data_IF_700542510002
#
_entry.id   IF_700542510002
#
_cell.length_a   1.000
_cell.length_b   1.000
_cell.length_c   1.000
_cell.angle_alpha   90.00
_cell.angle_beta   90.00
_cell.angle_gamma   90.00
#
_symmetry.space_group_name_H-M   'P 1'
#
loop_
_entity.id
_entity.type
_entity.pdbx_description
1 polymer ?
#
# COMPACT_ATOMS: atom_id res chain seq x y z
N UNK A 1 -2.67 23.78 -7.59
CA UNK A 1 -3.30 22.69 -6.89
C UNK A 1 -3.77 22.97 -5.68
N UNK A 2 -4.76 22.65 -5.19
CA UNK A 2 -5.72 23.31 -3.91
C UNK A 2 -4.93 22.29 -3.18
N UNK A 3 -4.46 22.65 -2.40
CA UNK A 3 -3.27 21.82 -1.73
C UNK A 3 -3.93 21.93 -0.06
N UNK A 4 -5.42 22.20 -0.02
CA UNK A 4 -6.31 21.86 1.41
C UNK A 4 -7.06 20.46 1.16
N UNK A 5 -7.64 19.97 -0.31
CA UNK A 5 -8.31 18.90 0.16
C UNK A 5 -7.20 17.52 0.38
N UNK A 6 -7.50 16.36 1.17
CA UNK A 6 -6.98 15.29 1.52
C UNK A 6 -7.40 14.30 0.35
N UNK A 7 -6.69 13.43 -0.10
CA UNK A 7 -6.64 12.32 -1.50
C UNK A 7 -7.76 11.11 -1.02
N UNK A 8 -7.46 10.88 0.50
CA UNK A 8 -8.45 10.05 1.52
C UNK A 8 -8.93 10.51 3.05
N UNK A 9 -10.14 10.87 3.17
CA UNK A 9 -9.81 11.19 4.47
C UNK A 9 -11.29 10.26 5.60
N UNK A 10 -10.72 9.31 6.45
CA UNK A 10 -11.70 8.92 7.20
C UNK A 10 -12.02 9.77 8.49
N UNK A 11 -13.75 9.36 8.75
CA UNK A 11 -14.34 10.40 9.71
C UNK A 11 -15.23 9.21 10.35
N UNK A 12 -14.92 9.15 11.50
CA UNK A 12 -15.11 8.18 12.86
C UNK A 12 -15.35 6.54 12.51
N UNK A 13 -14.59 6.34 11.64
CA UNK A 13 -14.48 4.75 11.16
C UNK A 13 -14.24 4.14 12.16
N UNK A 14 -15.71 3.14 11.97
CA UNK A 14 -15.50 2.37 13.77
C UNK A 14 -15.47 0.67 12.62
N UNK A 15 -14.79 -0.54 13.00
CA UNK A 15 -14.76 -2.10 12.59
C UNK A 15 -15.19 -2.78 13.89
N UNK A 16 -16.01 -3.77 13.54
CA UNK A 16 -16.60 -4.65 14.51
C UNK A 16 -15.92 -6.43 13.87
N UNK A 17 -15.58 -7.41 14.24
CA UNK A 17 -15.80 -8.66 14.18
C UNK A 17 -16.43 -9.30 15.13
N UNK A 18 -18.10 -9.74 15.08
CA UNK A 18 -18.96 -10.12 16.10
C UNK A 18 -19.23 -9.29 17.04
N UNK A 19 -18.34 -9.44 18.03
CA UNK A 19 -18.54 -9.02 19.63
C UNK A 19 -17.42 -7.85 19.67
N UNK A 20 -16.09 -8.40 19.08
CA UNK A 20 -14.72 -7.32 19.31
C UNK A 20 -14.31 -6.25 18.31
N UNK A 21 -14.66 -4.94 19.00
CA UNK A 21 -14.10 -4.00 18.12
C UNK A 21 -12.75 -4.08 18.16
N UNK A 22 -12.30 -4.05 16.94
CA UNK A 22 -10.76 -3.71 15.98
C UNK A 22 -10.67 -2.35 15.92
N UNK A 23 -11.64 -1.56 15.53
CA UNK A 23 -11.05 -0.03 15.62
C UNK A 23 -12.53 0.82 15.73
N UNK A 24 -12.28 1.62 15.95
CA UNK A 24 -12.96 2.60 17.29
C UNK A 24 -12.87 4.17 16.85
N UNK A 25 -13.74 5.18 15.94
CA UNK A 25 -13.81 6.31 15.79
C UNK A 25 -12.06 6.77 15.26
N UNK A 26 -11.86 6.01 14.28
CA UNK A 26 -10.86 6.39 13.60
C UNK A 26 -10.75 7.65 12.32
N UNK A 27 -10.34 8.79 13.16
CA UNK A 27 -10.21 10.10 12.15
C UNK A 27 -8.32 10.00 11.33
N UNK A 28 -8.37 9.96 10.05
CA UNK A 28 -7.16 10.39 9.59
C UNK A 28 -7.33 11.10 8.39
N UNK A 29 -7.02 12.19 7.89
CA UNK A 29 -6.90 12.85 6.58
C UNK A 29 -5.27 12.65 6.14
N UNK A 30 -4.66 12.11 5.07
CA UNK A 30 -4.27 11.57 4.16
C UNK A 30 -3.86 12.41 2.63
N UNK A 31 -2.88 13.51 2.79
CA UNK A 31 -2.65 14.24 1.30
C UNK A 31 -1.88 13.56 0.26
N UNK A 32 -1.29 14.61 -0.97
CA UNK A 32 -0.69 14.06 -1.37
C UNK A 32 0.66 14.14 -1.40
N UNK A 33 1.28 13.04 -1.93
CA UNK A 33 3.00 12.79 -1.43
C UNK A 33 3.19 12.66 0.12
N UNK A 34 2.04 12.88 1.09
CA UNK A 34 2.24 11.96 2.53
C UNK A 34 3.02 10.72 2.42
N UNK A 35 4.07 10.44 3.34
CA UNK A 35 4.66 9.32 3.68
C UNK A 35 4.00 8.99 5.01
N UNK A 36 3.35 8.26 5.34
CA UNK A 36 2.70 7.87 6.75
C UNK A 36 3.11 6.06 6.91
N UNK A 37 3.44 6.23 8.42
CA UNK A 37 3.36 4.86 8.68
C UNK A 37 2.35 4.53 9.98
N UNK A 38 1.74 3.68 10.15
CA UNK A 38 1.08 3.19 10.99
C UNK A 38 1.94 1.49 11.88
N UNK A 39 2.14 1.86 13.12
CA UNK A 39 2.61 0.94 13.88
C UNK A 39 1.53 0.04 14.46
N UNK A 40 1.78 -0.48 15.48
CA UNK A 40 0.60 -1.52 16.51
C UNK A 40 0.96 -2.54 16.33
N UNK A 41 0.67 -3.18 17.80
CA UNK A 41 0.82 -4.58 17.98
C UNK A 41 0.03 -6.20 16.69
N UNK A 42 0.71 -7.09 16.54
CA UNK A 42 -0.06 -8.15 15.76
C UNK A 42 -1.72 -8.04 16.03
N UNK A 43 -2.54 -8.38 15.59
CA UNK A 43 -3.87 -8.26 15.31
C UNK A 43 -4.28 -7.09 16.09
N UNK A 44 -3.74 -5.61 15.67
CA UNK A 44 -4.24 -4.95 16.33
C UNK A 44 -4.86 -4.01 15.55
N UNK A 45 -5.61 -4.57 14.05
CA UNK A 45 -6.08 -3.54 13.35
C UNK A 45 -5.58 -2.98 12.11
N UNK A 46 -4.38 -2.92 12.14
CA UNK A 46 -3.68 -1.87 11.38
C UNK A 46 -3.91 -2.50 9.78
N UNK A 47 -3.96 -4.14 9.34
CA UNK A 47 -4.23 -4.17 8.05
C UNK A 47 -5.88 -3.95 7.84
N UNK A 48 -6.49 -4.49 8.80
CA UNK A 48 -7.89 -3.76 8.96
C UNK A 48 -8.47 -2.23 8.45
N UNK A 49 -7.26 -1.57 8.95
CA UNK A 49 -7.43 -0.29 8.48
C UNK A 49 -6.92 -0.16 7.21
N UNK A 50 -5.83 -0.64 6.63
CA UNK A 50 -5.23 -0.40 5.32
C UNK A 50 -6.23 -0.92 4.47
N UNK A 51 -6.95 -2.02 4.85
CA UNK A 51 -8.55 -2.76 3.98
C UNK A 51 -9.56 -1.63 3.55
N UNK A 52 -9.82 -1.19 4.48
CA UNK A 52 -10.65 0.09 4.78
C UNK A 52 -10.28 0.80 3.85
N UNK A 53 -9.11 1.54 3.69
CA UNK A 53 -8.30 2.79 2.70
C UNK A 53 -8.04 1.89 1.43
N UNK A 54 -8.03 1.30 1.38
CA UNK A 54 -7.89 0.27 0.18
C UNK A 54 -8.83 0.20 -0.51
N UNK A 55 -10.02 0.07 -0.09
CA UNK A 55 -11.70 -0.02 -0.79
C UNK A 55 -12.02 -1.91 -0.53
N UNK A 56 -11.15 -2.24 0.15
CA UNK A 56 -10.79 -4.01 0.30
C UNK A 56 -12.41 -4.44 1.56
N UNK A 57 -12.52 -3.67 2.43
CA UNK A 57 -12.95 -4.13 3.48
C UNK A 57 -14.02 -3.18 3.70
N UNK A 58 -14.96 -3.73 3.67
CA UNK A 58 -16.21 -2.91 4.92
C UNK A 58 -15.96 -2.42 6.46
N UNK A 59 -16.50 -0.88 6.47
CA UNK A 59 -16.42 -0.93 7.89
C UNK A 59 -17.86 -0.37 8.47
N UNK A 60 -18.24 -0.57 9.96
CA UNK A 60 -19.74 -0.53 10.12
C UNK A 60 -19.53 1.14 10.44
N UNK A 61 -19.09 2.21 10.92
CA UNK A 61 -19.77 3.11 11.26
C UNK A 61 -18.52 4.30 10.73
N UNK A 62 -19.32 5.25 10.39
CA UNK A 62 -18.22 6.66 9.68
C UNK A 62 -18.47 6.60 8.11
N UNK A 63 -17.39 7.28 7.70
CA UNK A 63 -17.56 8.18 6.46
C UNK A 63 -15.91 8.17 6.20
N UNK A 64 -16.15 7.28 4.77
CA UNK A 64 -15.06 7.22 4.03
C UNK A 64 -14.62 7.81 2.84
N UNK A 65 -14.01 9.16 2.88
CA UNK A 65 -14.08 9.35 1.17
C UNK A 65 -12.50 9.49 0.60
N UNK A 66 -12.78 8.99 -0.56
CA UNK A 66 -11.81 8.40 -1.31
C UNK A 66 -11.84 9.54 -2.68
N UNK A 67 -10.74 10.29 -2.85
CA UNK A 67 -10.16 11.13 -4.80
C UNK A 67 -11.65 11.96 -4.80
N UNK A 68 -12.48 12.30 -3.80
CA UNK A 68 -13.88 12.97 -3.58
C UNK A 68 -14.62 12.02 -4.15
N UNK A 69 -14.89 10.94 -4.17
CA UNK A 69 -15.93 9.83 -3.75
C UNK A 69 -16.18 9.48 -2.72
N UNK A 70 -17.58 9.19 -2.03
CA UNK A 70 -17.90 9.26 -1.07
C UNK A 70 -18.56 7.59 -0.48
N UNK A 71 -18.33 6.88 0.08
CA UNK A 71 -18.12 5.49 1.03
C UNK A 71 -17.86 4.60 -0.15
N UNK A 72 -16.82 4.77 -1.14
CA UNK A 72 -16.84 4.19 -2.41
C UNK A 72 -16.76 2.43 -2.51
N UNK A 73 -16.85 1.95 -1.21
CA UNK A 73 -16.51 0.53 -0.60
C UNK A 73 -18.26 -0.15 -0.76
N UNK A 74 -19.39 0.99 -0.50
CA UNK A 74 -20.94 0.68 -0.93
C UNK A 74 -21.05 0.78 -2.49
N UNK A 75 -20.21 0.97 -3.50
CA UNK A 75 -20.30 1.15 -4.64
C UNK A 75 -19.35 0.11 -5.53
N UNK A 76 -19.67 -1.21 -5.59
CA UNK A 76 -18.53 -2.03 -6.56
C UNK A 76 -18.00 -1.53 -7.42
N UNK A 77 -18.53 -0.52 -8.36
CA UNK A 77 -17.67 0.22 -9.85
C UNK A 77 -17.04 1.08 -9.75
N UNK A 78 -17.35 1.91 -8.06
CA UNK A 78 -16.58 2.86 -7.59
C UNK A 78 -14.82 2.18 -7.10
N UNK A 79 -15.17 1.15 -5.98
CA UNK A 79 -13.96 0.44 -5.28
C UNK A 79 -13.26 -0.18 -6.99
N UNK A 80 -13.89 -0.52 -7.55
CA UNK A 80 -13.13 -1.22 -8.74
C UNK A 80 -12.17 -0.12 -9.53
N UNK A 81 -12.63 0.92 -9.71
CA UNK A 81 -12.50 2.40 -10.61
C UNK A 81 -11.25 2.68 -9.70
N UNK A 82 -11.18 2.86 -8.35
CA UNK A 82 -10.08 3.32 -7.50
C UNK A 82 -9.14 1.94 -7.57
N UNK A 83 -9.14 1.14 -7.15
CA UNK A 83 -8.46 0.09 -7.38
C UNK A 83 -7.67 -0.81 -8.50
N UNK A 84 -8.07 0.30 -9.79
CA UNK A 84 -7.76 -0.19 -10.76
C UNK A 84 -6.33 1.84 -11.52
N UNK A 85 -7.12 2.35 -10.97
CA UNK A 85 -6.22 3.58 -11.20
C UNK A 85 -5.88 4.51 -9.91
N UNK A 86 -6.07 4.36 -9.00
CA UNK A 86 -5.45 5.48 -7.90
C UNK A 86 -4.91 5.08 -7.03
N UNK A 87 -5.37 3.58 -6.78
CA UNK A 87 -4.64 2.78 -5.62
C UNK A 87 -3.90 1.76 -6.01
N UNK A 88 -2.76 1.47 -5.49
CA UNK A 88 -1.61 -0.08 -5.96
C UNK A 88 -1.99 -0.13 -4.19
N UNK A 89 -1.41 -1.68 -3.67
CA UNK A 89 -1.85 -2.55 -2.81
C UNK A 89 -0.25 -3.36 -2.83
N UNK A 90 0.25 -3.55 -1.83
CA UNK A 90 1.36 -4.54 -1.55
C UNK A 90 1.11 -4.78 -0.54
N UNK A 91 1.03 -6.17 -0.86
CA UNK A 91 0.37 -7.16 0.63
C UNK A 91 0.84 -8.18 1.32
N UNK A 92 0.89 -8.08 2.37
CA UNK A 92 1.91 -9.21 3.01
C UNK A 92 2.21 -10.32 2.56
N UNK A 93 1.46 -11.04 2.00
CA UNK A 93 1.92 -12.73 1.23
C UNK A 93 1.91 -12.36 -0.74
N UNK A 94 2.43 -10.89 -0.88
CA UNK A 94 2.34 -10.79 -2.33
C UNK A 94 1.48 -10.72 -3.29
N UNK A 95 0.56 -11.35 -2.89
CA UNK A 95 -0.84 -11.70 -3.88
C UNK A 95 -0.62 -12.02 -5.12
N UNK A 96 0.83 -12.67 -5.19
CA UNK A 96 1.23 -12.95 -6.97
C UNK A 96 0.54 -14.38 -7.02
N UNK A 97 0.26 -15.25 -8.33
CA UNK A 97 0.11 -16.30 -8.75
C UNK A 97 1.33 -16.81 -8.96
N UNK A 98 0.66 -18.17 -8.06
CA UNK A 98 1.99 -18.65 -7.82
C UNK A 98 2.53 -19.72 -9.41
N UNK A 99 1.64 -20.48 -10.01
CA UNK A 99 1.99 -20.76 -11.35
C UNK A 99 2.09 -20.67 -12.55
N UNK A 100 1.75 -18.71 -12.41
CA UNK A 100 2.31 -18.29 -13.50
C UNK A 100 3.77 -17.32 -13.63
N UNK A 101 4.02 -17.01 -14.51
CA UNK A 101 5.80 -16.40 -14.57
C UNK A 101 5.70 -15.11 -14.15
N UNK A 102 6.35 -14.23 -13.97
CA UNK A 102 6.78 -13.24 -13.44
C UNK A 102 6.11 -12.31 -14.58
N UNK A 103 6.36 -12.49 -16.10
CA UNK A 103 5.59 -11.59 -17.15
C UNK A 103 4.58 -11.40 -17.05
N UNK A 104 3.99 -12.86 -16.76
CA UNK A 104 2.27 -13.18 -16.63
C UNK A 104 1.52 -12.16 -15.72
N UNK A 105 1.93 -12.39 -14.48
CA UNK A 105 1.48 -11.51 -13.46
C UNK A 105 1.94 -10.04 -13.20
N UNK A 106 2.80 -9.47 -14.16
CA UNK A 106 2.75 -8.27 -14.22
C UNK A 106 1.77 -8.12 -15.92
N UNK A 107 1.94 -8.56 -16.46
CA UNK A 107 0.57 -8.37 -17.54
C UNK A 107 -0.75 -7.91 -17.23
N UNK A 108 -1.39 -9.31 -16.00
CA UNK A 108 -1.94 -8.67 -15.04
C UNK A 108 -2.83 -7.18 -14.86
N UNK A 109 -1.07 -6.65 -14.20
CA UNK A 109 -1.67 -5.38 -13.98
C UNK A 109 -1.39 -4.20 -15.08
N UNK A 110 -0.42 -4.44 -16.04
CA UNK A 110 0.09 -3.62 -16.41
C UNK A 110 -1.10 -3.63 -18.11
N UNK A 111 -2.33 -4.02 -17.78
CA UNK A 111 -3.57 -3.96 -18.68
C UNK A 111 -4.07 -2.60 -18.57
N UNK A 112 -4.15 -1.92 -17.06
CA UNK A 112 -4.57 -0.59 -16.89
C UNK A 112 -3.48 0.36 -17.24
N UNK A 113 -2.51 -0.38 -17.96
CA UNK A 113 -1.54 1.36 -18.24
C UNK A 113 -2.16 1.70 -19.54
N UNK A 114 -2.17 3.27 -19.12
CA UNK A 114 -2.43 4.12 -20.41
C UNK A 114 -1.38 4.25 -21.61
N UNK A 115 -0.40 3.66 -21.32
CA UNK A 115 0.78 3.39 -22.21
C UNK A 115 0.76 2.29 -23.07
N UNK A 116 1.10 2.71 -24.68
CA UNK A 116 0.64 1.73 -25.41
C UNK A 116 1.97 0.61 -25.61
N UNK A 117 3.24 1.23 -25.12
CA UNK A 117 4.29 0.09 -25.09
C UNK A 117 4.74 -0.59 -23.46
N UNK A 118 3.53 -1.30 -23.47
CA UNK A 118 3.29 -2.57 -22.34
C UNK A 118 4.48 -3.35 -21.78
N UNK A 119 5.27 -3.52 -23.21
CA UNK A 119 6.76 -4.50 -23.50
C UNK A 119 7.49 -3.85 -22.20
N UNK A 120 7.92 -2.45 -22.95
CA UNK A 120 9.03 -1.83 -22.32
C UNK A 120 9.00 -1.26 -20.77
N UNK A 121 7.17 -1.17 -20.46
CA UNK A 121 7.08 -0.64 -18.98
C UNK A 121 7.30 -1.75 -18.22
N UNK A 122 7.18 -3.18 -18.38
CA UNK A 122 7.30 -4.34 -17.54
C UNK A 122 8.96 -4.51 -17.34
N UNK A 123 9.60 -4.02 -18.65
CA UNK A 123 11.04 -4.05 -18.62
C UNK A 123 12.06 -3.42 -17.67
N UNK A 124 11.42 -1.99 -17.65
CA UNK A 124 11.90 -0.95 -16.92
C UNK A 124 11.42 -1.31 -15.27
N UNK A 125 10.22 -1.96 -15.15
CA UNK A 125 9.96 -1.96 -13.77
C UNK A 125 11.23 -3.23 -13.00
N UNK A 126 10.86 -4.59 -14.06
CA UNK A 126 11.98 -5.57 -13.60
C UNK A 126 13.18 -5.40 -13.32
N UNK A 127 13.89 -4.16 -14.10
CA UNK A 127 15.34 -3.47 -14.55
C UNK A 127 15.58 -2.86 -12.96
N UNK A 128 14.33 -1.60 -12.43
CA UNK A 128 14.53 -0.83 -11.33
C UNK A 128 14.48 -2.06 -9.92
N UNK A 129 13.93 -3.20 -10.27
CA UNK A 129 13.89 -3.75 -8.97
C UNK A 129 15.01 -4.91 -9.20
N UNK A 130 15.56 -4.88 -10.27
CA UNK A 130 17.36 -6.13 -10.27
C UNK A 130 16.78 -7.76 -10.23
N UNK A 131 15.60 -7.50 -10.85
CA UNK A 131 14.75 -9.71 -11.47
C UNK A 131 14.65 -9.20 -13.01
N UNK A 132 15.59 -8.22 -13.81
CA UNK A 132 14.80 -8.95 -15.50
C UNK A 132 15.10 -9.84 -15.60
N UNK A 133 16.15 -10.43 -15.61
CA UNK A 133 16.40 -12.25 -16.12
C UNK A 133 15.29 -13.46 -15.39
N UNK A 134 14.46 -12.95 -14.63
CA UNK A 134 13.48 -13.97 -13.60
C UNK A 134 12.09 -13.70 -14.72
N UNK A 135 11.94 -12.74 -16.00
CA UNK A 135 10.92 -13.03 -16.86
C UNK A 135 9.76 -13.92 -16.94
N UNK A 136 10.84 -14.79 -16.99
CA UNK A 136 10.24 -16.55 -17.51
C UNK A 136 10.02 -17.19 -16.55
N UNK A 137 10.32 -16.99 -15.13
CA UNK A 137 10.49 -18.20 -14.13
C UNK A 137 9.38 -17.57 -13.72
N UNK A 138 8.79 -19.22 -13.11
CA UNK A 138 7.48 -19.30 -12.35
C UNK A 138 7.39 -18.22 -10.84
N UNK A 139 6.75 -17.57 -10.58
CA UNK A 139 6.58 -17.85 -9.08
C UNK A 139 7.14 -18.42 -7.52
N UNK A 140 6.51 -19.32 -7.62
CA UNK A 140 7.47 -20.42 -6.91
C UNK A 140 8.56 -21.28 -6.84
N UNK A 141 9.24 -21.05 -8.41
CA UNK A 141 10.63 -20.87 -8.27
C UNK A 141 12.07 -19.69 -7.60
N UNK A 142 10.79 -18.56 -7.51
CA UNK A 142 11.75 -17.48 -6.93
C UNK A 142 11.67 -17.54 -4.99
N UNK A 143 12.97 -16.91 -4.84
CA UNK A 143 12.52 -16.89 -3.16
C UNK A 143 11.70 -15.57 -2.57
N UNK A 144 11.95 -15.81 -1.67
CA UNK A 144 10.63 -14.71 -0.81
C UNK A 144 11.41 -12.94 -0.94
N UNK A 145 12.30 -12.79 -1.30
CA UNK A 145 12.76 -11.38 -1.54
C UNK A 145 12.60 -10.92 -3.43
N UNK A 146 12.72 -12.00 -4.17
CA UNK A 146 12.38 -11.49 -5.40
C UNK A 146 10.54 -11.82 -5.81
N UNK A 147 9.76 -12.49 -4.98
CA UNK A 147 8.69 -12.38 -5.01
C UNK A 147 7.87 -11.10 -4.48
N UNK A 148 8.73 -10.46 -3.66
CA UNK A 148 8.39 -9.00 -3.09
C UNK A 148 8.83 -8.15 -4.09
N UNK A 149 9.78 -7.88 -4.63
CA UNK A 149 10.25 -7.34 -5.37
C UNK A 149 9.50 -7.47 -7.00
N UNK A 150 9.24 -8.74 -7.04
CA UNK A 150 8.16 -8.57 -8.46
C UNK A 150 6.88 -7.87 -7.93
N UNK A 151 6.48 -8.05 -6.67
CA UNK A 151 5.00 -7.67 -6.33
C UNK A 151 5.48 -6.47 -6.21
N UNK A 152 6.67 -5.51 -6.02
CA UNK A 152 6.42 -4.11 -6.30
C UNK A 152 6.39 -3.35 -7.91
N UNK A 153 7.06 -4.86 -8.67
CA UNK A 153 6.99 -4.20 -10.17
C UNK A 153 5.55 -4.27 -10.49
N UNK A 154 5.05 -5.37 -10.12
CA UNK A 154 3.52 -5.52 -10.45
C UNK A 154 2.75 -4.29 -10.35
N UNK A 155 2.84 -3.38 -9.07
CA UNK A 155 2.18 -2.38 -8.65
C UNK A 155 3.11 -0.79 -9.71
N UNK A 156 4.16 -1.20 -9.93
CA UNK A 156 4.71 -0.05 -10.61
C UNK A 156 3.99 0.03 -12.19
N UNK A 157 3.26 -0.97 -12.66
CA UNK A 157 3.37 -1.04 -13.95
C UNK A 157 2.06 -0.63 -14.69
N UNK A 158 1.08 -0.30 -13.26
CA UNK A 158 -0.29 0.28 -13.56
C UNK A 158 -0.50 1.91 -12.93
N UNK A 159 -1.41 2.69 -13.54
CA UNK A 159 -1.39 3.47 -12.61
C UNK A 159 -1.72 3.70 -11.44
N UNK A 160 -1.53 4.49 -10.73
CA UNK A 160 -1.94 5.09 -9.15
C UNK A 160 -1.26 6.25 -8.63
N UNK A 161 -1.63 6.96 -7.86
CA UNK A 161 -1.39 8.19 -6.84
C UNK A 161 -1.15 7.62 -5.18
N UNK A 162 -1.77 6.63 -5.15
CA UNK A 162 -1.65 5.88 -3.75
C UNK A 162 -1.29 4.67 -3.62
N UNK A 163 0.01 4.19 -2.60
CA UNK A 163 0.37 2.74 -2.89
C UNK A 163 0.13 2.73 -1.04
N UNK A 164 -0.36 1.34 -0.63
CA UNK A 164 -0.67 0.52 0.70
C UNK A 164 0.26 -0.06 0.67
N UNK A 165 0.91 -0.13 2.00
CA UNK A 165 1.76 -1.41 2.04
C UNK A 165 1.39 -1.83 3.58
N UNK A 166 1.30 -3.16 3.43
CA UNK A 166 0.88 -4.26 4.34
C UNK A 166 2.32 -5.08 4.78
N UNK A 167 2.80 -4.80 5.50
CA UNK A 167 3.96 -5.31 6.43
C UNK A 167 4.93 -5.65 5.05
N UNK A 168 5.22 -4.95 4.58
CA UNK A 168 6.58 -4.72 3.31
C UNK A 168 7.60 -5.25 3.44
N UNK A 169 7.93 -5.76 5.14
CA UNK A 169 9.66 -5.65 5.24
C UNK A 169 9.56 -7.07 5.86
N UNK A 170 8.02 -7.34 7.06
CA UNK A 170 8.39 -8.73 7.31
C UNK A 170 8.97 -9.80 7.42
N UNK A 171 9.29 -10.16 6.27
CA UNK A 171 9.57 -11.97 6.30
C UNK A 171 11.03 -11.44 5.42
N UNK A 172 12.00 -10.43 5.04
CA UNK A 172 12.85 -10.12 4.29
C UNK A 172 13.97 -10.05 4.94
N UNK A 173 15.21 -10.51 4.69
CA UNK A 173 16.69 -10.51 5.07
C UNK A 173 17.00 -8.60 4.77
N UNK A 174 18.33 -8.19 5.38
CA UNK A 174 18.57 -6.90 5.57
C UNK A 174 18.88 -6.23 3.83
N UNK A 175 19.10 -7.30 2.67
CA UNK A 175 19.30 -6.53 1.39
C UNK A 175 17.87 -6.57 0.75
N UNK A 176 17.30 -6.88 0.79
CA UNK A 176 16.26 -6.74 0.88
C UNK A 176 15.06 -6.17 1.13
N UNK A 177 15.21 -6.02 2.29
CA UNK A 177 14.19 -4.87 2.97
C UNK A 177 14.63 -3.86 2.49
N UNK A 178 16.43 -3.34 2.60
CA UNK A 178 16.58 -2.06 2.24
C UNK A 178 16.34 -1.67 0.93
N UNK A 179 16.00 -2.24 -0.52
CA UNK A 179 15.69 -2.74 -1.48
C UNK A 179 14.22 -2.11 -1.58
N UNK A 180 13.26 -2.76 -0.45
CA UNK A 180 12.05 -2.60 -0.63
C UNK A 180 12.23 -0.80 0.08
N UNK A 181 12.37 -0.37 1.20
CA UNK A 181 12.47 0.56 1.58
C UNK A 181 12.92 1.91 0.77
N UNK A 182 13.92 1.73 -0.13
CA UNK A 182 15.01 2.46 -1.01
C UNK A 182 13.63 2.68 -2.22
N UNK A 183 12.71 1.89 -2.34
CA UNK A 183 12.06 1.79 -3.61
C UNK A 183 10.53 2.76 -3.15
N UNK A 184 10.29 1.96 -1.96
CA UNK A 184 9.16 3.35 -1.39
C UNK A 184 9.44 4.72 -0.91
N UNK A 185 10.39 4.95 -0.81
CA UNK A 185 11.17 6.37 -0.43
C UNK A 185 11.54 6.84 -2.37
N UNK A 186 11.62 6.62 -2.98
CA UNK A 186 11.56 6.81 -4.28
C UNK A 186 10.66 6.83 -4.95
N UNK A 187 9.61 6.27 -4.63
CA UNK A 187 8.23 6.18 -5.05
C UNK A 187 7.45 7.60 -4.85
N UNK A 188 7.85 7.63 -2.82
CA UNK A 188 7.42 9.02 -2.30
C UNK A 188 8.01 10.33 -2.45
N UNK A 189 8.89 10.48 -3.43
CA UNK A 189 9.90 11.15 -3.96
C UNK A 189 9.41 12.22 -5.12
N UNK A 190 8.75 10.78 -6.03
CA UNK A 190 8.18 10.53 -7.56
C UNK A 190 6.52 11.37 -7.37
N UNK A 191 6.64 11.64 -5.74
CA UNK A 191 5.21 12.59 -5.72
C UNK A 191 3.70 11.19 -5.24
N UNK A 192 4.04 10.52 -5.43
CA UNK A 192 3.37 8.92 -4.76
C UNK A 192 3.18 9.53 -3.41
N UNK A 193 1.77 9.14 -2.91
CA UNK A 193 1.12 9.06 -1.35
C UNK A 193 1.64 7.51 -0.93
N UNK A 194 2.62 7.60 -0.05
CA UNK A 194 2.70 5.84 0.65
C UNK A 194 1.97 5.96 2.05
N UNK A 195 1.85 5.10 2.18
CA UNK A 195 0.75 4.51 3.16
C UNK A 195 1.50 2.93 4.14
N UNK A 196 1.93 3.10 4.81
CA UNK A 196 2.85 1.78 5.48
C UNK A 196 2.13 1.12 6.02
N UNK A 197 1.74 -0.27 6.89
CA UNK A 197 1.61 -0.55 8.49
C UNK A 197 3.03 -1.35 8.46
N UNK A 198 3.52 -1.51 9.45
CA UNK A 198 4.22 -1.97 9.84
C UNK A 198 4.92 -1.92 11.31
N UNK A 199 5.70 -3.03 12.08
CA UNK A 199 6.04 -3.00 13.17
C UNK A 199 7.80 -2.38 13.15
N UNK A 200 8.61 -2.29 11.92
CA UNK A 200 9.38 -2.51 11.56
C UNK A 200 9.84 -0.21 11.61
N UNK A 201 11.14 -0.39 12.81
CA UNK A 201 11.14 1.14 12.96
C UNK A 201 11.84 2.11 11.79
N UNK A 202 12.53 1.27 10.82
CA UNK A 202 13.61 2.04 9.92
C UNK A 202 12.20 2.52 9.58
N UNK A 203 11.03 2.40 8.97
CA UNK A 203 9.59 3.37 8.69
C UNK A 203 9.39 4.47 9.22
N UNK A 204 10.24 4.60 11.05
CA UNK A 204 9.58 5.75 11.69
C UNK A 204 10.19 7.17 11.25
N UNK A 205 11.55 6.16 10.57
CA UNK A 205 12.81 7.42 10.64
C UNK A 205 12.18 8.16 9.12
N UNK A 206 11.54 7.81 8.09
CA UNK A 206 11.28 8.13 6.59
C UNK A 206 9.88 8.63 6.47
N UNK A 207 9.23 8.43 7.25
CA UNK A 207 7.98 8.49 7.30
C UNK A 207 7.71 9.84 8.04
N UNK A 208 7.24 10.40 7.30
CA UNK A 208 6.37 11.97 7.44
C UNK A 208 5.67 12.78 8.85
N UNK A 209 4.68 11.37 8.53
CA UNK A 209 3.82 11.38 9.75
C UNK A 209 3.70 9.75 10.53
N UNK A 210 3.90 9.14 11.46
CA UNK A 210 3.68 8.63 12.17
C UNK A 210 2.58 8.05 13.44
N UNK A 211 2.08 6.98 12.80
CA UNK A 211 0.71 6.91 13.55
C UNK A 211 1.05 5.31 15.04
N UNK A 212 0.07 5.42 15.52
CA UNK A 212 0.19 4.07 16.07
C UNK A 212 -1.78 3.28 16.59
N UNK A 213 -1.92 2.27 16.22
CA UNK A 213 -3.21 1.91 16.76
C UNK A 213 -3.11 1.15 18.32
N UNK A 214 -3.92 1.60 19.11
CA UNK A 214 -3.89 1.25 20.46
C UNK A 214 -5.08 0.48 20.72
N UNK A 215 -5.33 -0.38 21.39
CA UNK A 215 -7.28 -0.39 21.59
C UNK A 215 -8.25 -0.18 20.63
N UNK A 216 -7.97 -0.13 19.51
CA UNK A 216 -8.73 0.13 18.35
C UNK A 216 -8.32 1.28 18.04
N UNK A 217 -7.90 2.36 18.64
CA UNK A 217 -7.82 3.85 18.29
C UNK A 217 -6.94 4.39 17.99
N UNK A 218 -6.86 5.04 17.09
CA UNK A 218 -5.59 5.66 16.14
C UNK A 218 -4.45 7.17 16.98
N UNK A 219 -3.88 7.33 17.33
CA UNK A 219 -2.80 8.45 17.58
C UNK A 219 -1.83 8.52 16.94
N UNK A 220 -1.62 9.99 16.68
CA UNK A 220 -0.59 10.51 15.70
C UNK A 220 0.91 10.34 17.02
N UNK A 221 1.69 9.78 16.53
CA UNK A 221 3.19 10.18 17.81
C UNK A 221 3.90 11.26 17.12
N UNK A 222 4.33 12.20 18.07
CA UNK A 222 5.01 13.52 17.77
C UNK A 222 6.27 13.05 18.04
N UNK A 223 7.33 13.10 17.33
CA UNK A 223 8.51 13.37 17.31
C UNK A 223 9.21 14.13 17.97
N UNK A 224 9.63 14.31 19.23
CA UNK A 224 10.78 15.90 19.77
C UNK A 224 11.40 15.75 18.01
N UNK A 225 12.18 16.55 17.35
CA UNK A 225 12.77 17.27 16.59
C UNK A 225 13.44 17.43 17.36
N UNK A 226 14.97 16.36 17.96
CA UNK A 226 16.16 16.97 18.35
C UNK A 226 16.55 18.26 17.14
N UNK A 227 16.86 19.12 17.82
CA UNK A 227 17.32 20.53 17.77
C UNK A 227 19.17 20.44 17.70
#
# INVERSE_FOLDING_TARGET
MNIDKPQISLKNISKKYGKHKILENINLDIYEGDFICIFGKSGGGKTTLLNIIGTLEEYDEGELICFSEHNPIRNEKESEVLRRYKIAYLFQNFALVDNMTVQENLNLAVKYSRSTDKKSIIKKALMDMGIEDKLKSKIFELSGGEQQRVALARNMVKPYEIMLADEPTGSLDSENKKIVIDTLVKLNKLGKTIIVVSHDKEFEKIAHKNYIIENGKLKQLEFAVEK
#
